data_IF_063018126868
#
_entry.id   IF_063018126868
#
_cell.length_a   1.000
_cell.length_b   1.000
_cell.length_c   1.000
_cell.angle_alpha   90.00
_cell.angle_beta   90.00
_cell.angle_gamma   90.00
#
_symmetry.space_group_name_H-M   'P 1'
#
loop_
_entity.id
_entity.type
_entity.pdbx_description
1 polymer ?
#
# COMPACT_ATOMS: atom_id res chain seq x y z
N UNK A 1 47.89 21.88 -56.93
CA UNK A 1 47.26 22.29 -55.68
C UNK A 1 46.27 22.30 -55.27
N UNK A 2 45.48 22.17 -56.50
CA UNK A 2 43.85 22.26 -56.14
C UNK A 2 42.86 20.99 -55.66
N UNK A 3 43.52 19.94 -55.07
CA UNK A 3 43.15 18.86 -54.20
C UNK A 3 43.79 19.22 -52.93
N UNK A 4 44.16 19.80 -52.49
CA UNK A 4 44.83 19.63 -51.06
C UNK A 4 43.32 20.33 -50.00
N UNK A 5 42.51 21.04 -50.27
CA UNK A 5 41.49 21.49 -49.49
C UNK A 5 40.53 20.27 -49.34
N UNK A 6 40.21 19.75 -50.68
CA UNK A 6 39.34 18.55 -50.82
C UNK A 6 39.81 17.12 -49.70
N UNK A 7 41.15 17.38 -49.69
CA UNK A 7 41.89 16.32 -48.49
C UNK A 7 41.60 16.09 -47.27
N UNK A 8 42.20 17.54 -46.82
CA UNK A 8 41.66 18.19 -45.30
C UNK A 8 40.22 18.05 -45.26
N UNK A 9 39.39 18.41 -46.09
CA UNK A 9 38.01 17.68 -45.59
C UNK A 9 37.50 16.35 -45.49
N UNK A 10 37.77 15.55 -46.09
CA UNK A 10 37.83 14.02 -46.24
C UNK A 10 38.45 13.59 -44.97
N UNK A 11 39.61 14.13 -45.05
CA UNK A 11 40.21 13.44 -43.57
C UNK A 11 39.88 14.30 -42.05
N UNK A 12 39.19 15.72 -42.43
CA UNK A 12 37.85 15.51 -40.91
C UNK A 12 37.05 14.82 -40.91
N UNK A 13 36.24 14.60 -41.75
CA UNK A 13 35.07 13.97 -41.73
C UNK A 13 35.08 12.57 -41.46
N UNK A 14 36.42 11.97 -41.97
CA UNK A 14 36.66 10.51 -41.34
C UNK A 14 37.63 10.59 -39.54
N UNK A 15 38.12 11.41 -39.43
CA UNK A 15 38.14 11.82 -37.73
C UNK A 15 36.98 11.97 -37.52
N UNK A 16 36.28 12.46 -37.44
CA UNK A 16 34.71 12.51 -36.82
C UNK A 16 33.86 11.25 -36.93
N UNK A 17 34.30 10.54 -37.82
CA UNK A 17 33.38 9.10 -38.27
C UNK A 17 33.97 8.14 -36.55
N UNK A 18 35.21 7.83 -36.91
CA UNK A 18 36.08 6.93 -35.97
C UNK A 18 35.77 7.80 -34.14
N UNK A 19 35.55 9.22 -34.33
CA UNK A 19 35.35 9.20 -32.83
C UNK A 19 33.88 8.77 -32.38
N UNK A 20 32.82 9.21 -33.40
CA UNK A 20 31.72 8.65 -33.47
C UNK A 20 31.43 7.52 -33.06
N UNK A 21 32.34 6.80 -33.94
CA UNK A 21 32.18 4.91 -33.76
C UNK A 21 32.97 4.78 -32.41
N UNK A 22 33.79 5.37 -32.04
CA UNK A 22 34.44 5.03 -30.63
C UNK A 22 33.45 5.37 -29.57
N UNK A 23 32.88 6.34 -29.69
CA UNK A 23 32.03 7.55 -28.83
C UNK A 23 30.76 6.11 -28.40
N UNK A 24 30.19 5.24 -29.63
CA UNK A 24 29.26 4.57 -29.56
C UNK A 24 29.67 3.17 -29.24
N UNK A 25 30.77 2.80 -29.61
CA UNK A 25 31.62 1.52 -28.74
C UNK A 25 31.69 2.06 -27.23
N UNK A 26 32.22 2.75 -26.46
CA UNK A 26 31.88 2.87 -25.31
C UNK A 26 30.88 3.36 -24.49
N UNK A 27 29.62 3.52 -25.54
CA UNK A 27 28.50 3.52 -24.63
C UNK A 27 27.98 1.94 -24.55
N UNK A 28 28.18 1.61 -25.75
CA UNK A 28 27.45 0.08 -25.77
C UNK A 28 28.02 -1.02 -24.85
N UNK A 29 29.56 -0.69 -24.08
CA UNK A 29 30.05 -1.33 -23.56
C UNK A 29 29.42 -1.38 -21.90
N UNK A 30 29.11 -0.03 -21.79
CA UNK A 30 29.00 0.55 -20.67
C UNK A 30 27.65 -0.25 -20.34
N UNK A 31 26.70 0.32 -21.38
CA UNK A 31 25.28 -0.33 -21.28
C UNK A 31 25.32 -2.42 -21.17
N UNK A 32 26.08 -2.90 -22.16
CA UNK A 32 26.50 -4.18 -21.42
C UNK A 32 26.98 -4.63 -20.13
N UNK A 33 27.51 -4.09 -19.35
CA UNK A 33 27.93 -4.07 -18.01
C UNK A 33 27.28 -3.64 -17.24
N UNK A 34 26.10 -2.56 -17.20
CA UNK A 34 24.98 -2.49 -16.33
C UNK A 34 23.83 -2.74 -16.43
N UNK A 35 23.44 -3.48 -17.72
CA UNK A 35 22.16 -4.05 -18.36
C UNK A 35 22.14 -5.09 -19.08
N UNK A 36 23.44 -5.65 -19.07
CA UNK A 36 23.24 -6.87 -20.29
C UNK A 36 22.42 -6.63 -21.27
N UNK A 37 22.63 -5.31 -21.73
CA UNK A 37 21.74 -4.68 -23.70
C UNK A 37 22.57 -4.11 -24.33
N UNK A 38 22.56 -3.93 -25.35
CA UNK A 38 23.74 -2.81 -25.99
C UNK A 38 23.13 -2.00 -26.28
N UNK A 39 21.61 -1.26 -25.70
CA UNK A 39 21.02 -0.21 -25.99
C UNK A 39 20.51 0.13 -24.14
N UNK A 40 20.96 1.49 -24.36
CA UNK A 40 20.91 2.03 -23.03
C UNK A 40 19.09 2.12 -22.53
N UNK A 41 18.27 1.94 -23.69
CA UNK A 41 16.84 2.43 -23.38
C UNK A 41 16.67 1.45 -22.91
N UNK A 42 16.94 0.29 -23.69
CA UNK A 42 16.37 -1.21 -24.26
C UNK A 42 16.73 -1.85 -22.44
N UNK A 43 17.71 -1.43 -21.86
CA UNK A 43 18.45 -1.74 -20.76
C UNK A 43 17.84 -0.90 -19.51
N UNK A 44 17.37 0.10 -19.49
CA UNK A 44 16.39 0.99 -18.47
C UNK A 44 15.00 0.72 -18.75
N UNK A 45 14.74 0.11 -19.73
CA UNK A 45 13.11 -0.59 -19.91
C UNK A 45 13.11 -1.76 -19.39
N UNK A 46 14.27 -2.60 -19.63
CA UNK A 46 14.16 -4.21 -18.62
C UNK A 46 14.64 -4.11 -17.36
N UNK A 47 15.36 -2.80 -16.67
CA UNK A 47 15.74 -2.55 -15.13
C UNK A 47 14.55 -2.08 -14.76
N UNK A 48 13.26 -1.33 -15.33
CA UNK A 48 12.33 -0.46 -14.91
C UNK A 48 11.14 -2.31 -14.91
N UNK A 49 11.23 -2.91 -15.94
CA UNK A 49 10.39 -4.04 -15.69
C UNK A 49 10.72 -5.12 -14.66
N UNK A 50 11.92 -5.51 -14.27
CA UNK A 50 12.35 -6.31 -13.31
C UNK A 50 12.31 -5.84 -11.41
N UNK A 51 11.95 -4.75 -11.76
CA UNK A 51 11.58 -3.94 -10.55
C UNK A 51 10.40 -4.33 -10.55
N UNK A 52 9.49 -3.87 -11.68
CA UNK A 52 8.02 -4.14 -11.37
C UNK A 52 7.74 -5.31 -11.33
N UNK A 53 8.41 -6.55 -11.63
CA UNK A 53 8.05 -7.94 -11.33
C UNK A 53 8.65 -8.17 -10.12
N UNK A 54 9.56 -7.64 -9.64
CA UNK A 54 10.04 -8.01 -8.43
C UNK A 54 9.10 -7.68 -6.74
N UNK A 55 8.21 -8.94 -6.20
CA UNK A 55 7.28 -8.33 -4.97
C UNK A 55 8.47 -7.78 -4.27
N UNK A 56 8.15 -6.77 -3.78
CA UNK A 56 8.31 -6.33 -2.31
C UNK A 56 8.63 -6.64 -1.06
N UNK A 57 10.03 -6.47 -0.74
CA UNK A 57 10.20 -7.83 0.66
C UNK A 57 9.26 -7.10 2.02
N UNK A 58 8.72 -7.77 2.74
CA UNK A 58 7.82 -7.26 3.85
C UNK A 58 8.75 -7.80 4.96
N UNK A 59 8.32 -7.43 6.41
CA UNK A 59 9.22 -7.52 7.81
C UNK A 59 9.22 -8.80 8.19
N UNK A 60 10.62 -8.99 8.44
CA UNK A 60 10.56 -10.68 8.92
C UNK A 60 10.33 -10.95 10.41
N UNK A 61 9.18 -9.89 11.15
CA UNK A 61 9.54 -10.17 12.31
C UNK A 61 8.54 -10.89 13.40
N UNK A 62 7.46 -12.17 12.41
CA UNK A 62 6.58 -13.01 12.58
C UNK A 62 7.36 -13.75 13.87
N UNK A 63 8.56 -14.11 13.64
CA UNK A 63 9.57 -15.56 14.21
C UNK A 63 9.35 -14.40 15.87
N UNK A 64 9.79 -13.41 16.52
CA UNK A 64 9.83 -12.54 17.12
C UNK A 64 8.64 -12.45 17.88
N UNK A 65 7.62 -12.00 17.24
CA UNK A 65 6.55 -10.99 17.64
C UNK A 65 5.18 -12.27 18.16
N UNK A 66 4.89 -13.31 17.03
CA UNK A 66 4.18 -14.36 17.62
C UNK A 66 4.31 -15.05 19.12
N UNK A 67 5.70 -15.55 19.08
CA UNK A 67 5.13 -16.11 20.36
C UNK A 67 4.80 -15.18 21.50
N UNK A 68 5.27 -13.78 21.51
CA UNK A 68 4.41 -12.96 22.89
C UNK A 68 3.54 -12.86 22.37
N UNK A 69 2.84 -12.74 21.10
CA UNK A 69 1.10 -12.48 21.13
C UNK A 69 0.47 -13.89 21.49
N UNK A 70 0.76 -14.70 20.99
CA UNK A 70 0.58 -16.22 21.33
C UNK A 70 0.57 -16.32 23.33
N UNK A 71 1.23 -15.72 23.89
CA UNK A 71 1.66 -15.34 24.91
C UNK A 71 0.43 -14.74 26.20
N UNK A 72 0.30 -13.79 25.19
CA UNK A 72 -0.39 -12.73 25.82
C UNK A 72 -2.22 -12.84 25.18
N UNK A 73 -2.21 -13.64 24.34
CA UNK A 73 -3.50 -14.01 23.48
C UNK A 73 -3.66 -15.45 23.35
N UNK A 74 -3.98 -16.47 23.82
CA UNK A 74 -3.70 -18.10 23.86
C UNK A 74 -4.59 -18.23 22.18
N UNK A 75 -5.91 -17.61 22.39
CA UNK A 75 -6.64 -17.62 21.06
C UNK A 75 -6.43 -17.26 20.03
N UNK A 76 -5.16 -16.80 20.12
CA UNK A 76 -4.29 -15.89 19.02
C UNK A 76 -4.04 -17.27 17.83
N UNK A 77 -4.89 -17.39 16.26
CA UNK A 77 -4.58 -17.54 15.63
C UNK A 77 -3.93 -16.67 14.32
N UNK A 78 -2.58 -17.32 14.11
CA UNK A 78 -1.70 -16.40 12.98
C UNK A 78 -2.77 -16.51 11.95
N UNK A 79 -2.97 -17.76 11.44
CA UNK A 79 -2.77 -17.82 10.00
C UNK A 79 -4.42 -17.81 9.74
N UNK A 80 -5.37 -17.66 10.69
CA UNK A 80 -6.37 -16.82 10.59
C UNK A 80 -6.60 -15.37 10.28
N UNK A 81 -6.01 -14.49 11.67
CA UNK A 81 -5.76 -13.38 11.25
C UNK A 81 -4.69 -12.96 10.05
N UNK A 82 -4.13 -13.55 9.49
CA UNK A 82 -3.27 -13.10 8.52
C UNK A 82 -4.13 -12.97 6.99
N UNK A 83 -5.10 -14.27 6.92
CA UNK A 83 -6.09 -14.60 6.26
C UNK A 83 -7.28 -13.14 6.00
N UNK A 84 -7.43 -12.64 7.41
CA UNK A 84 -8.59 -11.82 7.32
C UNK A 84 -8.18 -10.53 6.66
N UNK A 85 -6.06 -10.36 7.02
CA UNK A 85 -5.97 -9.19 7.30
C UNK A 85 -5.89 -8.95 5.41
N UNK A 86 -5.45 -9.81 4.48
CA UNK A 86 -5.33 -10.36 2.90
C UNK A 86 -6.58 -10.15 2.68
N UNK A 87 -7.61 -11.00 2.68
CA UNK A 87 -9.02 -10.53 2.41
C UNK A 87 -9.33 -8.99 2.62
N UNK A 88 -9.27 -8.62 3.68
CA UNK A 88 -9.39 -6.95 4.28
C UNK A 88 -9.04 -6.11 3.24
N UNK A 89 -7.62 -6.22 3.08
CA UNK A 89 -6.67 -5.14 2.30
C UNK A 89 -7.34 -5.30 0.83
N UNK A 90 -7.43 -6.75 -0.10
CA UNK A 90 -8.42 -7.05 -1.20
C UNK A 90 -9.62 -6.06 -0.98
N UNK A 91 -10.26 -6.73 0.08
CA UNK A 91 -11.22 -5.93 -0.21
C UNK A 91 -11.46 -4.07 -0.52
N UNK A 92 -10.76 -3.83 0.53
CA UNK A 92 -9.92 -2.32 0.71
C UNK A 92 -9.53 -1.41 -0.91
N UNK A 93 -8.64 -2.12 -1.57
CA UNK A 93 -8.47 -1.88 -3.01
C UNK A 93 -9.87 -1.47 -3.89
N UNK A 94 -10.44 -2.81 -3.70
CA UNK A 94 -11.72 -3.31 -4.75
C UNK A 94 -12.87 -1.95 -4.50
N UNK A 95 -12.66 -1.98 -2.97
CA UNK A 95 -14.11 -0.73 -2.64
C UNK A 95 -13.49 0.84 -3.24
N UNK A 96 -11.89 1.17 -3.11
CA UNK A 96 -11.64 2.11 -4.01
C UNK A 96 -11.56 1.98 -5.61
N UNK A 97 -12.05 1.32 -5.98
CA UNK A 97 -11.87 0.77 -7.77
C UNK A 97 -13.19 1.61 -8.09
N UNK A 98 -13.97 0.45 -6.94
CA UNK A 98 -15.20 0.51 -7.17
C UNK A 98 -15.91 1.89 -6.25
N UNK A 99 -15.36 2.80 -6.31
CA UNK A 99 -15.97 4.02 -5.33
C UNK A 99 -17.18 3.67 -4.42
N UNK A 100 -17.34 2.39 -3.56
CA UNK A 100 -18.37 1.70 -3.26
C UNK A 100 -17.60 1.22 -1.25
N UNK A 101 -17.77 1.92 -0.36
CA UNK A 101 -17.23 1.45 0.73
C UNK A 101 -18.14 0.28 1.26
N UNK A 102 -18.96 -0.33 0.55
CA UNK A 102 -19.59 -1.77 1.38
C UNK A 102 -19.26 -2.99 0.86
N UNK A 103 -18.41 -2.79 0.15
CA UNK A 103 -17.34 -4.28 -0.69
C UNK A 103 -16.38 -4.28 0.78
N UNK A 104 -16.25 -3.57 1.48
CA UNK A 104 -15.45 -3.56 2.72
C UNK A 104 -16.17 -4.33 3.55
N UNK A 105 -16.13 -5.57 3.76
CA UNK A 105 -17.24 -6.51 5.37
C UNK A 105 -16.77 -5.92 7.42
N UNK A 106 -15.14 -6.17 6.67
CA UNK A 106 -14.22 -6.45 8.11
C UNK A 106 -13.83 -4.71 8.14
N UNK A 107 -13.58 -4.64 9.54
CA UNK A 107 -13.47 -3.26 10.03
C UNK A 107 -13.82 -2.48 10.86
N UNK A 108 -13.30 -1.52 11.84
CA UNK A 108 -14.24 -0.66 12.63
C UNK A 108 -14.72 0.14 11.59
N UNK A 109 -15.43 1.19 12.81
CA UNK A 109 -16.15 2.42 11.94
C UNK A 109 -15.67 3.25 11.39
N UNK A 110 -14.48 3.77 11.88
CA UNK A 110 -12.93 4.72 11.91
C UNK A 110 -12.39 4.05 10.52
N UNK A 111 -12.36 3.27 10.37
CA UNK A 111 -11.63 2.56 9.35
C UNK A 111 -12.68 2.66 7.94
N UNK A 112 -14.21 2.45 8.06
CA UNK A 112 -14.60 2.41 7.03
C UNK A 112 -15.20 4.14 6.67
N UNK A 113 -15.15 5.01 7.91
CA UNK A 113 -15.00 6.64 7.78
C UNK A 113 -13.73 6.91 6.63
N UNK A 114 -12.82 6.63 7.43
CA UNK A 114 -11.36 6.44 6.33
C UNK A 114 -11.32 6.26 5.14
N UNK A 115 -12.10 5.62 4.70
CA UNK A 115 -12.29 4.86 3.30
C UNK A 115 -13.57 5.95 2.66
N UNK A 116 -14.51 6.10 3.16
CA UNK A 116 -15.88 6.44 2.41
C UNK A 116 -14.85 8.55 2.59
N UNK A 117 -14.54 8.66 3.84
CA UNK A 117 -13.67 9.86 3.02
C UNK A 117 -12.46 10.45 1.44
N UNK A 118 -11.77 9.14 1.60
CA UNK A 118 -10.66 9.08 0.16
C UNK A 118 -11.86 8.79 -0.85
N UNK A 119 -12.93 8.05 -1.03
CA UNK A 119 -13.89 7.78 -1.81
C UNK A 119 -14.40 9.18 -2.44
N UNK A 120 -14.86 9.46 -1.33
CA UNK A 120 -15.59 11.04 -1.58
C UNK A 120 -14.77 11.95 -2.25
N UNK A 121 -13.52 12.28 -1.16
CA UNK A 121 -12.11 13.19 -1.79
C UNK A 121 -11.66 12.59 -3.50
N UNK A 122 -11.85 11.74 -3.76
CA UNK A 122 -11.51 11.11 -5.04
C UNK A 122 -12.69 11.75 -6.50
N UNK A 123 -13.99 11.48 -5.71
CA UNK A 123 -15.19 11.48 -6.31
C UNK A 123 -15.30 13.05 -7.15
N UNK A 124 -15.09 13.72 -5.29
CA UNK A 124 -15.11 15.17 -5.64
C UNK A 124 -14.44 16.06 -6.69
N UNK A 125 -13.04 15.05 -6.76
CA UNK A 125 -11.92 16.11 -7.95
C UNK A 125 -12.29 14.89 -9.55
N UNK A 126 -13.21 14.43 -9.88
CA UNK A 126 -13.13 13.64 -10.97
C UNK A 126 -12.51 12.75 -11.20
N UNK A 127 -11.98 12.19 -10.07
CA UNK A 127 -10.68 11.32 -10.31
C UNK A 127 -11.56 9.12 -9.30
N UNK A 128 -11.28 8.94 -10.44
CA UNK A 128 -11.42 7.50 -9.91
C UNK A 128 -10.16 6.18 -10.07
N UNK A 129 -9.54 6.07 -8.74
CA UNK A 129 -8.53 5.16 -8.81
C UNK A 129 -8.52 3.63 -9.10
N UNK A 130 -7.83 3.31 -9.49
CA UNK A 130 -8.20 1.62 -10.26
C UNK A 130 -7.10 0.45 -9.52
N UNK A 131 -7.17 -0.69 -8.78
CA UNK A 131 -6.25 -1.05 -8.62
C UNK A 131 -6.68 -3.09 -9.64
N UNK A 132 -6.63 -3.27 -10.41
CA UNK A 132 -6.67 -4.32 -10.81
C UNK A 132 -5.52 -5.35 -11.52
N UNK A 133 -5.91 -6.75 -10.97
CA UNK A 133 -5.03 -8.08 -11.06
C UNK A 133 -4.28 -8.09 -10.23
N UNK A 134 -4.98 -7.65 -8.63
CA UNK A 134 -4.43 -7.59 -7.53
C UNK A 134 -4.08 -8.77 -7.06
N UNK A 135 -2.53 -8.84 -6.42
CA UNK A 135 -2.34 -10.19 -6.36
C UNK A 135 -1.50 -10.04 -4.40
N UNK A 136 -1.64 -10.56 -3.76
CA UNK A 136 -0.51 -10.79 -2.69
C UNK A 136 0.55 -11.75 -2.92
N UNK A 137 1.18 -11.39 -2.42
CA UNK A 137 2.88 -12.59 -2.59
C UNK A 137 2.94 -13.00 -1.18
N UNK A 138 2.80 -12.62 -0.14
CA UNK A 138 3.61 -12.58 1.20
C UNK A 138 3.05 -11.18 2.09
N UNK A 139 2.36 -11.76 3.44
CA UNK A 139 1.87 -11.27 4.31
C UNK A 139 2.81 -12.07 6.01
N UNK A 140 3.54 -10.99 6.30
CA UNK A 140 4.11 -11.10 7.53
C UNK A 140 3.62 -10.47 8.89
N UNK A 141 4.20 -10.77 9.89
CA UNK A 141 3.91 -9.36 11.01
C UNK A 141 5.24 -8.22 10.78
N UNK A 142 5.05 -7.55 10.90
CA UNK A 142 5.94 -6.37 11.22
C UNK A 142 6.27 -6.00 12.32
N UNK A 143 4.61 -6.27 13.45
CA UNK A 143 5.04 -5.28 14.23
C UNK A 143 4.26 -6.13 15.68
N UNK A 144 4.62 -5.80 16.52
CA UNK A 144 3.35 -6.37 17.84
C UNK A 144 3.66 -4.86 19.14
N UNK A 145 2.80 -4.21 19.25
CA UNK A 145 2.42 -2.87 20.38
C UNK A 145 1.77 -3.52 21.08
N UNK A 146 2.14 -3.02 22.88
CA UNK A 146 1.48 -3.08 24.13
C UNK A 146 1.11 -1.74 24.55
N UNK A 147 0.14 -1.05 24.34
CA UNK A 147 -0.05 -0.01 24.77
C UNK A 147 -1.34 0.27 25.81
N UNK A 148 -1.83 1.66 26.37
CA UNK A 148 -2.51 1.67 27.12
C UNK A 148 -4.35 0.75 26.94
N UNK A 149 -4.39 0.33 27.33
CA UNK A 149 -5.59 -0.38 27.24
C UNK A 149 -5.68 -0.89 26.02
N UNK A 150 -4.74 -1.34 24.76
CA UNK A 150 -4.96 -2.01 23.80
C UNK A 150 -3.29 -2.66 23.57
N UNK A 151 -4.43 -3.28 22.50
CA UNK A 151 -2.43 -4.25 21.81
C UNK A 151 -2.62 -3.93 20.25
N UNK A 152 -1.94 -3.90 19.28
CA UNK A 152 -1.63 -3.59 18.38
C UNK A 152 -0.89 -4.44 17.32
N UNK A 153 -1.33 -5.16 16.67
CA UNK A 153 -0.71 -6.27 16.17
C UNK A 153 -0.82 -5.58 14.08
N UNK A 154 0.66 -5.62 13.62
CA UNK A 154 0.28 -4.81 12.84
C UNK A 154 1.46 -5.95 11.63
N UNK A 155 0.08 -6.30 10.81
CA UNK A 155 0.70 -7.13 9.39
C UNK A 155 1.10 -6.12 7.97
N UNK A 156 1.94 -6.94 7.65
CA UNK A 156 2.65 -6.01 6.63
C UNK A 156 2.54 -7.44 5.32
N UNK A 157 1.80 -6.61 4.37
CA UNK A 157 1.86 -7.49 2.76
C UNK A 157 2.01 -6.70 1.62
N UNK A 158 2.89 -7.29 1.11
CA UNK A 158 3.44 -6.87 -0.77
C UNK A 158 2.90 -7.05 -1.73
N UNK A 159 1.92 -6.45 -2.36
CA UNK A 159 1.23 -6.36 -3.31
C UNK A 159 1.95 -6.14 -4.70
N UNK A 160 1.02 -6.56 -5.93
CA UNK A 160 1.55 -6.37 -6.89
C UNK A 160 0.07 -5.94 -7.65
N UNK A 161 0.03 -4.94 -8.50
CA UNK A 161 -0.73 -4.69 -9.03
C UNK A 161 -1.00 -3.87 -10.01
N UNK A 162 -2.10 -3.45 -11.53
CA UNK A 162 -1.71 -2.07 -12.10
C UNK A 162 -2.31 -1.21 -11.02
N UNK A 163 -1.92 -0.42 -10.78
CA UNK A 163 -2.17 0.89 -9.86
C UNK A 163 -2.23 2.39 -10.85
N UNK A 164 -3.34 2.66 -10.90
CA UNK A 164 -3.79 3.93 -11.80
C UNK A 164 -4.95 4.26 -11.52
N UNK A 165 -4.83 6.14 -11.84
CA UNK A 165 -5.46 7.00 -11.59
C UNK A 165 -6.16 7.85 -12.69
N UNK A 166 -7.92 7.83 -13.01
CA UNK A 166 -8.32 7.78 -14.33
C UNK A 166 -9.09 9.48 -13.75
N UNK A 167 -8.88 10.52 -14.68
CA UNK A 167 -10.07 11.62 -14.87
C UNK A 167 -11.09 11.44 -15.58
N UNK A 168 -12.14 12.60 -15.96
CA UNK A 168 -13.20 12.05 -17.09
C UNK A 168 -12.62 10.92 -18.60
N UNK A 169 -11.39 11.67 -19.15
CA UNK A 169 -11.18 11.30 -20.48
C UNK A 169 -9.80 10.43 -20.28
N UNK A 170 -8.78 10.21 -19.28
CA UNK A 170 -7.51 9.57 -19.02
C UNK A 170 -6.82 9.22 -17.79
N UNK A 171 -5.89 8.37 -18.41
CA UNK A 171 -4.62 8.28 -16.78
C UNK A 171 -4.14 9.23 -16.27
N UNK A 172 -4.32 9.73 -15.44
CA UNK A 172 -3.67 11.20 -15.07
C UNK A 172 -2.49 10.60 -13.53
N UNK A 173 -2.47 9.35 -13.09
CA UNK A 173 -1.41 9.02 -12.90
C UNK A 173 -1.58 7.46 -12.66
N UNK A 174 -0.04 7.11 -12.32
CA UNK A 174 -0.15 5.72 -12.48
C UNK A 174 0.37 5.00 -14.17
N UNK A 175 -0.36 3.38 -14.37
CA UNK A 175 -0.12 2.73 -15.60
C UNK A 175 -1.17 1.60 -15.20
N UNK A 176 -2.01 1.05 -16.69
CA UNK A 176 -2.63 0.13 -16.67
C UNK A 176 -2.23 -0.90 -17.27
N UNK A 177 -0.81 -0.89 -17.80
CA UNK A 177 0.30 -1.72 -18.62
C UNK A 177 1.57 -1.79 -17.71
N UNK A 178 1.73 -1.25 -16.56
CA UNK A 178 2.81 -1.65 -16.23
C UNK A 178 2.45 -1.92 -14.82
N UNK A 179 2.66 -3.31 -14.22
CA UNK A 179 2.79 -3.30 -12.87
C UNK A 179 3.64 -2.95 -11.60
N UNK A 180 2.48 -2.50 -11.04
CA UNK A 180 3.27 -1.46 -9.21
C UNK A 180 3.28 -2.68 -8.35
N UNK A 181 4.25 -2.67 -7.85
CA UNK A 181 4.88 -3.05 -6.65
C UNK A 181 4.57 -2.50 -5.56
N UNK A 182 3.30 -2.56 -4.64
CA UNK A 182 3.09 -1.64 -2.81
C UNK A 182 3.55 -2.64 -1.77
N UNK A 183 3.60 -1.89 -0.74
CA UNK A 183 3.44 -2.49 0.43
C UNK A 183 2.71 -1.86 1.47
N UNK A 184 1.55 -2.57 2.10
CA UNK A 184 0.47 -2.38 2.86
C UNK A 184 0.88 -2.52 4.12
N UNK A 185 0.49 -1.78 5.13
CA UNK A 185 0.38 -2.29 6.69
C UNK A 185 -0.54 -2.18 6.88
N UNK A 186 -1.27 -3.33 7.60
CA UNK A 186 -2.35 -3.58 8.28
C UNK A 186 -2.66 -3.63 9.70
N UNK A 187 -3.52 -2.85 10.25
CA UNK A 187 -3.31 -3.11 11.69
C UNK A 187 -4.94 -3.63 12.29
N UNK A 188 -4.33 -4.91 13.19
CA UNK A 188 -5.67 -5.11 14.18
C UNK A 188 -5.23 -5.05 15.29
N UNK A 189 -6.46 -4.71 15.80
CA UNK A 189 -6.25 -3.83 17.31
C UNK A 189 -7.18 -4.25 17.77
N UNK A 190 -6.59 -5.20 19.41
CA UNK A 190 -7.63 -5.54 20.37
C UNK A 190 -7.44 -4.79 21.76
N UNK A 191 -8.75 -4.46 21.99
CA UNK A 191 -8.84 -3.18 23.03
C UNK A 191 -9.54 -3.76 24.03
N UNK A 192 -8.46 -4.20 25.30
CA UNK A 192 -8.93 -4.80 26.63
C UNK A 192 -9.17 -3.41 27.32
N UNK A 193 -8.88 -2.69 27.53
CA UNK A 193 -9.54 -1.34 28.74
C UNK A 193 -9.76 -0.28 27.80
N UNK A 194 -11.11 1.06 27.40
CA UNK A 194 -11.41 1.61 26.33
C UNK A 194 -10.92 2.80 27.18
N UNK A 195 -10.95 3.06 28.96
CA UNK A 195 -10.92 4.06 29.51
C UNK A 195 -9.33 4.43 29.52
N UNK A 196 -8.63 3.72 29.48
CA UNK A 196 -6.83 3.57 29.03
C UNK A 196 -6.40 4.09 28.02
N UNK A 197 -7.29 3.38 26.50
CA UNK A 197 -6.95 3.44 25.64
C UNK A 197 -7.31 5.23 24.99
N UNK A 198 -8.16 5.69 25.43
CA UNK A 198 -8.48 7.05 25.34
C UNK A 198 -7.48 8.29 25.68
N UNK A 199 -6.52 7.68 26.31
CA UNK A 199 -5.93 8.81 26.87
C UNK A 199 -4.28 9.30 26.20
N UNK A 200 -4.48 8.16 25.06
CA UNK A 200 -3.37 7.88 24.32
C UNK A 200 -3.54 8.68 22.76
N UNK A 201 -4.94 8.62 22.39
CA UNK A 201 -5.17 9.21 20.73
C UNK A 201 -6.09 11.00 20.79
N UNK A 202 -5.78 11.81 20.45
CA UNK A 202 -6.13 13.12 20.06
C UNK A 202 -7.11 12.80 18.76
N UNK A 203 -7.32 11.32 18.68
CA UNK A 203 -8.67 11.06 17.27
C UNK A 203 -9.94 10.15 17.88
N UNK A 204 -10.80 10.72 18.67
CA UNK A 204 -11.92 10.34 18.98
C UNK A 204 -12.11 9.04 18.12
N UNK A 205 -11.72 7.42 19.39
CA UNK A 205 -12.82 6.23 18.72
C UNK A 205 -14.42 6.70 19.35
N UNK A 206 -14.74 7.88 18.84
CA UNK A 206 -16.18 7.84 19.03
C UNK A 206 -17.24 6.73 18.62
N UNK A 207 -17.20 6.08 19.20
CA UNK A 207 -18.48 5.17 18.65
C UNK A 207 -19.65 5.93 18.66
N UNK A 208 -20.27 6.31 17.79
CA UNK A 208 -22.09 6.98 17.77
C UNK A 208 -22.93 5.96 17.64
N UNK A 209 -24.32 6.42 18.03
CA UNK A 209 -25.15 5.71 18.19
C UNK A 209 -25.83 5.52 16.14
N UNK A 210 -25.59 4.74 16.10
CA UNK A 210 -26.06 4.32 14.44
C UNK A 210 -26.97 4.94 14.14
N UNK A 211 -28.62 5.15 14.83
CA UNK A 211 -30.04 5.74 15.35
C UNK A 211 -29.35 7.41 14.97
N UNK A 212 -28.92 7.65 15.84
CA UNK A 212 -29.32 9.19 16.44
C UNK A 212 -27.86 10.17 16.72
N UNK A 213 -26.80 9.31 16.00
CA UNK A 213 -25.13 10.06 16.06
C UNK A 213 -24.27 10.71 17.09
N UNK A 214 -25.03 10.31 18.08
CA UNK A 214 -25.01 10.70 19.46
C UNK A 214 -23.94 9.65 19.88
N UNK A 215 -22.65 10.78 20.66
CA UNK A 215 -21.20 10.05 20.98
C UNK A 215 -21.89 8.62 22.04
N UNK A 216 -21.60 7.08 22.00
CA UNK A 216 -21.74 6.28 23.44
C UNK A 216 -20.73 6.23 24.03
N UNK A 217 -21.57 7.24 25.88
CA UNK A 217 -20.28 7.41 26.47
C UNK A 217 -20.17 6.03 27.42
N UNK A 218 -21.02 5.48 27.43
CA UNK A 218 -21.40 3.76 28.13
C UNK A 218 -21.27 3.07 27.60
N UNK A 219 -20.21 2.18 27.33
CA UNK A 219 -20.04 0.94 26.12
C UNK A 219 -20.33 -0.53 27.16
N UNK A 220 -20.80 -0.32 28.38
CA UNK A 220 -22.30 -1.27 29.09
C UNK A 220 -23.47 -1.28 28.33
N UNK A 221 -23.57 -0.26 28.37
CA UNK A 221 -25.26 0.32 27.90
C UNK A 221 -25.56 -0.54 26.97
N UNK A 222 -26.63 -1.73 26.79
CA UNK A 222 -27.25 -1.96 26.13
C UNK A 222 -28.26 -0.82 25.13
N UNK A 223 -28.41 -0.03 25.59
CA UNK A 223 -29.22 1.37 24.13
C UNK A 223 -28.63 2.56 24.56
N UNK A 224 -28.70 3.41 23.73
CA UNK A 224 -28.35 4.46 23.45
C UNK A 224 -28.84 5.06 24.69
N UNK A 225 -28.09 6.61 25.72
CA UNK A 225 -28.98 6.98 26.26
C UNK A 225 -29.93 8.30 25.80
N UNK A 226 -29.49 8.96 24.73
CA UNK A 226 -30.00 9.69 23.57
C UNK A 226 -31.04 9.48 23.43
N UNK A 227 -31.35 8.42 22.33
CA UNK A 227 -32.60 8.04 21.69
C UNK A 227 -33.16 6.57 22.64
N UNK A 228 -32.62 6.00 22.98
CA UNK A 228 -33.25 4.31 23.47
C UNK A 228 -33.09 3.18 22.59
N UNK A 229 -32.21 3.54 21.16
CA UNK A 229 -32.21 2.50 20.33
C UNK A 229 -30.88 1.50 20.96
N UNK A 230 -31.56 0.45 20.97
CA UNK A 230 -30.89 -0.91 20.89
C UNK A 230 -29.02 -0.78 20.44
N UNK A 231 -28.01 -0.50 21.06
CA UNK A 231 -26.26 -0.35 20.86
C UNK A 231 -26.26 -1.87 20.75
N UNK A 232 -25.77 -2.26 19.34
CA UNK A 232 -24.86 -3.27 19.66
C UNK A 232 -23.20 -3.25 19.97
N UNK A 233 -23.23 -4.16 21.48
CA UNK A 233 -21.96 -3.56 21.78
C UNK A 233 -21.06 -4.56 21.07
N UNK A 234 -19.80 -3.05 20.48
CA UNK A 234 -18.86 -3.77 19.78
C UNK A 234 -17.95 -4.91 21.20
N UNK A 235 -17.81 -5.83 20.81
CA UNK A 235 -16.95 -7.30 21.45
C UNK A 235 -15.48 -6.55 21.51
N UNK A 236 -15.68 -6.08 22.85
CA UNK A 236 -13.95 -4.95 22.82
C UNK A 236 -12.82 -6.37 23.73
N UNK A 237 -13.62 -7.37 23.05
CA UNK A 237 -11.98 -8.25 23.65
C UNK A 237 -11.72 -9.42 21.97
N UNK A 238 -12.52 -8.52 20.52
CA UNK A 238 -12.10 -9.15 19.73
C UNK A 238 -11.09 -8.17 18.85
N UNK A 239 -10.28 -8.99 17.80
CA UNK A 239 -9.17 -8.10 17.04
C UNK A 239 -9.73 -7.69 15.58
N UNK A 240 -9.79 -6.53 15.85
CA UNK A 240 -10.23 -6.02 14.82
C UNK A 240 -9.55 -4.59 13.61
N UNK A 241 -10.08 -5.34 12.59
CA UNK A 241 -8.76 -4.64 11.60
C UNK A 241 -9.11 -2.69 12.01
N UNK A 242 -8.35 -1.84 11.91
CA UNK A 242 -8.09 -0.45 12.04
C UNK A 242 -7.96 0.14 10.99
N UNK A 243 -6.64 0.07 10.77
CA UNK A 243 -5.91 0.98 9.57
C UNK A 243 -5.59 0.10 8.26
N UNK A 244 -4.98 1.04 7.38
CA UNK A 244 -4.54 0.24 5.72
C UNK A 244 -3.62 1.10 5.75
N UNK A 245 -2.71 1.30 5.80
CA UNK A 245 -1.27 2.16 5.26
C UNK A 245 -0.20 2.06 4.07
N UNK A 246 -0.24 2.25 3.36
CA UNK A 246 0.71 2.17 1.90
C UNK A 246 1.52 2.62 2.69
N UNK A 247 3.32 1.88 2.30
CA UNK A 247 4.46 2.56 2.88
C UNK A 247 5.46 2.00 1.28
N UNK A 248 5.65 3.21 1.33
CA UNK A 248 7.06 3.73 0.44
C UNK A 248 8.21 2.86 0.29
N UNK A 249 7.74 1.88 -0.70
CA UNK A 249 9.51 1.16 -1.05
C UNK A 249 10.27 2.02 -1.73
N UNK A 250 11.34 2.25 -0.65
CA UNK A 250 12.60 2.74 -1.79
C UNK A 250 13.50 1.89 -1.57
N UNK A 251 13.71 1.23 -3.24
CA UNK A 251 15.16 0.53 -3.30
C UNK A 251 16.22 1.16 -2.98
N UNK A 252 16.69 0.32 -2.12
CA UNK A 252 17.79 0.54 -1.47
C UNK A 252 19.26 -0.01 -1.80
#
# INVERSE_FOLDING_TARGET
MKYIPLIIVLGLILAILVLIFYGVSRVKRFSRQLFGTDDIIQGVKKAQEDVASTPCSVSAMTRIALPQIVSDFPDFQYDEMKQRAENALTQYLQALTAQDVEILQEGNGDLKEQLRSQISSAVSQGKCEHFTQVKIHQTEIARYRKEAGRCIVTFQSAVESYHYVTDASSVVHGSDQTLEQSRYNIDLVYIQNRDLAKGNTDGALGITCPNCGAPITNLGAAYCEYCGSAVTLLNLKVWTLHSFDETDYHHS
#
